data_IF_159807901488
#
_entry.id   IF_159807901488
#
_cell.length_a   1.000
_cell.length_b   1.000
_cell.length_c   1.000
_cell.angle_alpha   90.00
_cell.angle_beta   90.00
_cell.angle_gamma   90.00
#
_symmetry.space_group_name_H-M   'P 1'
#
loop_
_entity.id
_entity.type
_entity.pdbx_description
1 polymer ?
#
# COMPACT_ATOMS: atom_id res chain seq x y z
N UNK A 1 -21.90 1.19 2.74
CA UNK A 1 -22.88 0.86 4.21
C UNK A 1 -24.13 2.02 4.33
N UNK A 2 -25.19 1.97 5.00
CA UNK A 2 -26.07 3.14 4.92
C UNK A 2 -27.22 3.81 3.58
N UNK A 3 -27.41 2.28 2.89
CA UNK A 3 -28.28 2.15 1.56
C UNK A 3 -28.33 0.57 1.60
N UNK A 4 -30.07 0.43 1.38
CA UNK A 4 -30.84 0.74 0.91
C UNK A 4 -31.64 1.27 2.29
N UNK A 5 -31.33 1.05 3.62
CA UNK A 5 -31.42 1.28 4.85
C UNK A 5 -30.34 2.37 5.69
N UNK A 6 -31.05 3.24 6.43
CA UNK A 6 -29.73 4.10 6.91
C UNK A 6 -29.19 3.23 8.40
N UNK A 7 -28.14 3.31 8.60
CA UNK A 7 -27.03 2.56 10.17
C UNK A 7 -26.96 3.66 10.23
N UNK A 8 -26.85 4.15 11.94
CA UNK A 8 -26.73 4.88 12.67
C UNK A 8 -24.81 4.59 12.63
N UNK A 9 -24.50 3.80 12.82
CA UNK A 9 -23.29 3.54 13.14
C UNK A 9 -22.78 3.03 11.65
N UNK A 10 -23.02 3.27 10.43
CA UNK A 10 -22.57 3.01 9.80
C UNK A 10 -20.76 3.13 9.39
N UNK A 11 -20.30 3.78 9.77
CA UNK A 11 -18.54 4.57 9.96
C UNK A 11 -18.51 3.15 10.57
N UNK A 12 -18.53 2.78 11.44
CA UNK A 12 -17.79 1.97 12.46
C UNK A 12 -18.06 0.59 11.96
N UNK A 13 -19.49 0.25 11.06
CA UNK A 13 -19.36 -0.90 10.50
C UNK A 13 -18.79 -0.95 9.11
N UNK A 14 -18.58 0.18 9.12
CA UNK A 14 -17.43 -0.25 7.45
C UNK A 14 -16.01 -0.05 7.39
N UNK A 15 -15.61 0.86 8.68
CA UNK A 15 -14.16 0.33 9.37
C UNK A 15 -14.00 -1.02 9.63
N UNK A 16 -14.93 -1.46 10.69
CA UNK A 16 -15.05 -3.57 11.09
C UNK A 16 -14.61 -3.71 9.93
N UNK A 17 -16.02 -3.97 8.68
CA UNK A 17 -15.75 -4.90 8.08
C UNK A 17 -14.63 -4.61 7.18
N UNK A 18 -13.75 -3.43 6.71
CA UNK A 18 -12.41 -3.36 5.97
C UNK A 18 -11.47 -3.94 6.97
N UNK A 19 -11.00 -4.24 8.29
CA UNK A 19 -10.22 -4.32 8.94
C UNK A 19 -10.45 -5.99 8.85
N UNK A 20 -12.00 -6.49 9.26
CA UNK A 20 -12.39 -8.29 8.76
C UNK A 20 -11.64 -8.47 7.49
N UNK A 21 -12.18 -7.56 6.18
CA UNK A 21 -11.67 -7.98 5.20
C UNK A 21 -10.02 -7.76 4.84
N UNK A 22 -9.42 -6.90 5.47
CA UNK A 22 -8.00 -7.31 5.10
C UNK A 22 -7.49 -8.63 6.36
N UNK A 23 -7.59 -8.85 7.29
CA UNK A 23 -7.75 -10.11 8.46
C UNK A 23 -7.79 -11.26 7.56
N UNK A 24 -8.61 -11.43 7.00
CA UNK A 24 -9.42 -12.36 5.97
C UNK A 24 -8.49 -13.51 5.28
N UNK A 25 -7.83 -12.15 4.35
CA UNK A 25 -7.18 -12.17 3.13
C UNK A 25 -5.59 -12.91 3.65
N UNK A 26 -5.57 -13.28 4.93
CA UNK A 26 -4.41 -14.26 5.17
C UNK A 26 -4.87 -15.88 4.78
N UNK A 27 -6.18 -16.10 5.04
CA UNK A 27 -7.34 -17.56 4.50
C UNK A 27 -7.36 -17.53 3.22
N UNK A 28 -7.43 -16.57 2.39
CA UNK A 28 -7.29 -16.11 0.72
C UNK A 28 -6.30 -16.90 -0.19
N UNK A 29 -4.78 -16.29 0.52
CA UNK A 29 -4.00 -16.26 0.39
C UNK A 29 -3.30 -17.48 0.76
N UNK A 30 -4.07 -18.22 2.04
CA UNK A 30 -3.28 -19.81 2.18
C UNK A 30 -3.70 -20.58 0.96
N UNK A 31 -5.38 -20.30 0.62
CA UNK A 31 -6.11 -21.09 -0.79
C UNK A 31 -5.04 -21.01 -2.01
N UNK A 32 -4.77 -19.76 -2.30
CA UNK A 32 -3.90 -19.57 -3.56
C UNK A 32 -2.85 -20.21 -3.15
N UNK A 33 -1.90 -20.34 -2.37
CA UNK A 33 -0.66 -21.14 -2.18
C UNK A 33 -0.84 -22.35 -2.43
N UNK A 34 -1.91 -22.89 -1.67
CA UNK A 34 -2.47 -24.67 -1.90
C UNK A 34 -2.72 -25.01 -4.08
N UNK A 35 -3.15 -23.87 -3.98
CA UNK A 35 -3.57 -24.30 -5.79
C UNK A 35 -2.05 -23.78 -6.85
N UNK A 36 -1.10 -23.16 -6.16
CA UNK A 36 -0.07 -22.22 -6.99
C UNK A 36 -0.50 -21.63 -7.53
N UNK A 37 -1.23 -20.78 -7.09
CA UNK A 37 -1.77 -19.38 -7.80
C UNK A 37 -1.27 -17.94 -6.69
N UNK A 38 -0.47 -16.99 -7.40
CA UNK A 38 0.05 -15.80 -6.65
C UNK A 38 -0.57 -15.24 -5.38
N UNK A 39 -0.30 -14.81 -4.63
CA UNK A 39 -0.59 -14.49 -3.92
C UNK A 39 -1.30 -12.84 -3.99
N UNK A 40 -2.56 -12.73 -3.49
CA UNK A 40 -3.22 -11.40 -3.47
C UNK A 40 -3.10 -9.92 -2.62
N UNK A 41 -3.06 -9.40 -3.05
CA UNK A 41 -2.79 -7.75 -1.94
C UNK A 41 -3.99 -7.03 -2.44
N UNK A 42 -4.50 -6.39 -0.86
CA UNK A 42 -5.88 -5.79 -1.03
C UNK A 42 -5.37 -4.25 -0.34
N UNK A 43 -6.08 -2.88 -1.19
CA UNK A 43 -6.16 -1.54 -0.60
C UNK A 43 -7.29 -1.26 -0.62
N UNK A 44 -7.75 -1.01 0.68
CA UNK A 44 -9.39 -0.69 0.89
C UNK A 44 -9.56 1.52 1.33
N UNK A 45 -9.60 1.81 0.47
CA UNK A 45 -10.13 3.41 0.76
C UNK A 45 -11.50 3.60 1.12
N UNK A 46 -11.69 4.42 2.03
CA UNK A 46 -12.99 4.47 2.64
C UNK A 46 -13.53 5.95 2.90
N UNK A 47 -14.23 6.61 2.20
CA UNK A 47 -15.10 8.03 2.40
C UNK A 47 -16.18 7.93 2.76
N UNK A 48 -16.68 9.05 3.35
CA UNK A 48 -18.07 9.71 3.95
C UNK A 48 -18.50 10.90 3.08
N UNK A 49 -19.62 10.81 2.22
CA UNK A 49 -20.47 12.27 1.56
C UNK A 49 -21.70 11.55 1.32
N UNK A 50 -22.41 12.56 0.80
CA UNK A 50 -23.87 12.92 0.78
C UNK A 50 -23.47 12.35 -0.74
N UNK A 51 -24.66 11.77 -1.25
CA UNK A 51 -24.76 11.25 -2.17
C UNK A 51 -26.35 10.88 -2.92
N UNK A 52 -26.84 10.96 -4.19
CA UNK A 52 -28.28 10.49 -4.61
C UNK A 52 -28.13 9.10 -4.85
N UNK A 53 -29.23 8.50 -4.78
CA UNK A 53 -28.91 6.86 -4.42
C UNK A 53 -30.59 6.40 -5.35
N UNK A 54 -30.18 5.94 -7.01
CA UNK A 54 -31.62 5.57 -7.70
C UNK A 54 -31.14 3.85 -8.14
N UNK A 55 -32.43 3.97 -8.69
CA UNK A 55 -32.83 2.81 -9.83
C UNK A 55 -32.20 3.87 -11.00
N UNK A 56 -31.42 3.28 -12.00
CA UNK A 56 -30.86 3.93 -12.49
C UNK A 56 -30.54 2.81 -13.88
N UNK A 57 -31.12 3.10 -15.28
CA UNK A 57 -30.87 2.76 -16.14
C UNK A 57 -32.37 2.42 -17.15
N UNK A 58 -32.41 1.72 -18.35
CA UNK A 58 -33.63 1.63 -18.81
C UNK A 58 -34.65 0.91 -17.52
N UNK A 59 -35.97 0.76 -18.58
CA UNK A 59 -37.18 -0.16 -17.77
C UNK A 59 -36.97 -1.76 -18.13
N UNK A 60 -36.05 -1.81 -18.66
CA UNK A 60 -35.38 -3.53 -19.49
C UNK A 60 -34.67 -3.36 -18.43
N UNK A 61 -33.41 -2.51 -18.12
CA UNK A 61 -32.52 -2.72 -17.28
C UNK A 61 -31.94 -1.52 -16.08
N UNK A 62 -32.90 -1.71 -15.09
CA UNK A 62 -32.36 -0.64 -14.00
C UNK A 62 -31.63 -1.41 -13.29
N UNK A 63 -30.27 -0.72 -12.81
CA UNK A 63 -29.36 -0.85 -11.17
C UNK A 63 -29.44 0.12 -10.15
N UNK A 64 -29.76 -0.66 -9.25
CA UNK A 64 -29.69 0.57 -8.10
C UNK A 64 -28.50 0.84 -7.63
N UNK A 65 -28.15 1.99 -8.23
CA UNK A 65 -26.34 2.63 -8.11
C UNK A 65 -26.90 4.40 -7.37
N UNK A 66 -25.58 4.39 -6.91
CA UNK A 66 -24.86 5.59 -6.56
C UNK A 66 -24.68 6.97 -7.32
N UNK A 67 -24.98 7.88 -7.18
CA UNK A 67 -24.44 9.18 -8.19
C UNK A 67 -23.95 10.18 -7.14
N UNK A 68 -22.30 10.29 -7.52
CA UNK A 68 -21.83 12.01 -6.82
C UNK A 68 -20.75 12.03 -6.81
N UNK A 69 -20.28 13.60 -7.12
CA UNK A 69 -18.89 13.58 -6.86
C UNK A 69 -17.78 13.12 -5.78
N UNK A 70 -18.15 12.75 -4.81
CA UNK A 70 -18.08 12.01 -3.25
C UNK A 70 -17.47 10.58 -3.33
N UNK A 71 -18.19 10.29 -4.79
CA UNK A 71 -18.30 8.60 -4.65
C UNK A 71 -16.62 8.34 -5.24
N UNK A 72 -16.33 9.12 -6.25
CA UNK A 72 -14.85 8.97 -6.78
C UNK A 72 -13.88 9.20 -5.77
N UNK A 73 -14.30 10.06 -4.70
CA UNK A 73 -12.88 10.55 -3.56
C UNK A 73 -12.30 8.88 -3.03
N UNK A 74 -13.85 8.17 -3.00
CA UNK A 74 -13.42 6.86 -2.12
C UNK A 74 -12.10 5.67 -3.40
N UNK A 75 -12.65 5.83 -4.13
CA UNK A 75 -11.77 5.22 -5.13
C UNK A 75 -10.13 5.47 -5.08
N UNK A 76 -10.15 7.04 -5.59
CA UNK A 76 -9.07 8.55 -5.31
C UNK A 76 -8.09 8.07 -4.01
N UNK A 77 -8.89 7.53 -3.11
CA UNK A 77 -8.22 7.06 -1.76
C UNK A 77 -7.27 5.93 -1.57
N UNK A 78 -8.63 5.18 -2.09
CA UNK A 78 -7.80 3.44 -2.23
C UNK A 78 -6.79 3.47 -3.66
N UNK A 79 -6.42 4.49 -4.26
CA UNK A 79 -5.48 4.36 -5.08
C UNK A 79 -4.02 4.97 -5.00
N UNK A 80 -4.01 5.58 -3.47
CA UNK A 80 -3.24 5.76 -2.72
C UNK A 80 -2.30 4.62 -1.72
N UNK A 81 -3.49 3.50 -1.05
CA UNK A 81 -3.18 2.34 -0.56
C UNK A 81 -2.26 1.37 -1.09
N UNK A 82 -1.18 0.70 -0.31
CA UNK A 82 -0.74 -0.46 -0.77
C UNK A 82 -1.35 -1.37 -0.26
N UNK A 83 -0.71 -3.32 -0.11
CA UNK A 83 -1.01 -3.87 0.18
C UNK A 83 -1.56 -3.93 1.64
N UNK A 84 -2.31 -4.55 2.25
CA UNK A 84 -2.86 -4.68 3.62
C UNK A 84 -3.28 -3.13 3.99
N UNK A 85 -3.35 -1.80 3.06
CA UNK A 85 -3.22 -1.03 4.05
C UNK A 85 -5.08 -0.64 3.77
N UNK A 86 -5.73 0.41 4.65
CA UNK A 86 -7.14 0.82 4.93
C UNK A 86 -6.32 2.28 4.92
N UNK A 87 -7.09 3.10 3.77
CA UNK A 87 -7.06 4.97 3.89
C UNK A 87 -8.18 5.41 4.27
N UNK A 88 -8.52 6.31 4.60
CA UNK A 88 -10.03 6.80 5.48
C UNK A 88 -9.85 8.36 5.35
N UNK A 89 -10.98 9.01 4.30
CA UNK A 89 -10.60 10.13 4.60
C UNK A 89 -10.77 11.32 6.02
N UNK A 90 -11.23 12.06 5.71
CA UNK A 90 -11.57 12.77 7.13
C UNK A 90 -12.49 12.67 7.39
N UNK A 91 -13.87 12.76 6.97
CA UNK A 91 -14.81 12.62 7.18
C UNK A 91 -15.50 11.65 7.45
N UNK A 92 -14.82 10.15 7.46
CA UNK A 92 -14.73 9.08 8.08
C UNK A 92 -14.28 9.03 9.39
N UNK A 93 -12.99 9.73 9.39
CA UNK A 93 -12.32 9.94 10.77
C UNK A 93 -13.07 10.96 11.84
N UNK A 94 -13.57 11.65 11.66
CA UNK A 94 -14.62 12.46 12.22
C UNK A 94 -15.80 11.71 12.57
N UNK A 95 -16.12 11.23 12.01
CA UNK A 95 -17.68 10.30 12.46
C UNK A 95 -17.30 8.85 13.06
N UNK A 96 -15.74 8.37 13.15
CA UNK A 96 -15.54 6.76 13.67
C UNK A 96 -15.71 7.59 15.40
N UNK A 97 -15.54 8.33 15.87
CA UNK A 97 -14.57 8.60 16.56
C UNK A 97 -13.95 8.36 17.34
N UNK A 98 -13.89 8.40 18.91
CA UNK A 98 -12.32 7.81 19.69
C UNK A 98 -11.94 6.46 19.57
N UNK A 99 -12.70 5.57 19.31
CA UNK A 99 -12.62 4.43 19.14
C UNK A 99 -11.42 3.80 18.27
N UNK A 100 -11.43 4.71 17.42
CA UNK A 100 -10.26 4.39 16.13
C UNK A 100 -9.05 4.63 16.44
N UNK A 101 -8.07 3.44 15.81
CA UNK A 101 -7.41 3.56 15.85
C UNK A 101 -6.08 4.07 14.89
N UNK A 102 -5.36 5.06 14.13
CA UNK A 102 -5.08 5.46 13.46
C UNK A 102 -3.37 5.66 13.82
N UNK A 103 -2.40 4.92 12.66
CA UNK A 103 -1.32 4.50 12.64
C UNK A 103 -0.51 5.65 11.77
N UNK A 104 -1.13 6.21 10.72
CA UNK A 104 -0.27 6.75 10.38
C UNK A 104 -1.43 8.03 9.55
N UNK A 105 -0.79 9.82 8.98
CA UNK A 105 -1.72 10.77 8.58
C UNK A 105 -0.91 11.40 7.83
N UNK A 106 -1.20 11.53 6.51
CA UNK A 106 -0.57 12.26 5.48
C UNK A 106 -1.50 13.24 4.65
N UNK A 107 -0.99 14.59 3.82
CA UNK A 107 -1.52 15.02 2.98
C UNK A 107 -1.06 15.05 1.44
N UNK A 108 -2.49 14.72 0.43
CA UNK A 108 -1.90 14.01 -0.89
C UNK A 108 -2.44 15.14 -1.50
N UNK A 109 -1.97 15.16 -2.80
CA UNK A 109 -2.78 15.78 -3.87
C UNK A 109 -3.29 15.18 -4.83
N UNK A 110 -4.86 15.41 -4.85
CA UNK A 110 -5.73 14.17 -5.72
C UNK A 110 -5.47 14.84 -7.40
N UNK A 111 -4.97 13.97 -8.55
CA UNK A 111 -5.20 14.20 -9.58
C UNK A 111 -6.17 15.44 -10.36
N UNK A 112 -5.83 16.77 -10.25
CA UNK A 112 -6.63 17.61 -11.23
C UNK A 112 -7.12 18.51 -9.62
N UNK A 113 -6.30 18.30 -8.61
CA UNK A 113 -7.13 19.55 -7.45
C UNK A 113 -6.13 19.51 -7.14
N UNK A 114 -5.79 21.28 -6.61
CA UNK A 114 -4.67 21.90 -6.26
C UNK A 114 -5.35 21.69 -4.60
N UNK A 115 -6.39 21.23 -4.31
CA UNK A 115 -6.59 21.51 -2.40
C UNK A 115 -6.24 19.80 -2.14
N UNK A 116 -5.44 20.13 -0.93
CA UNK A 116 -5.03 18.90 -0.10
C UNK A 116 -5.82 18.02 -0.11
N UNK A 117 -5.76 16.24 -0.18
CA UNK A 117 -6.69 15.84 0.71
C UNK A 117 -5.80 14.97 1.84
N UNK A 118 -6.28 14.92 2.89
CA UNK A 118 -5.85 14.44 4.52
C UNK A 118 -6.35 12.98 3.94
N UNK A 119 -5.30 12.18 4.47
CA UNK A 119 -5.95 10.56 4.76
C UNK A 119 -5.29 10.25 5.98
N UNK A 120 -6.15 9.21 6.42
CA UNK A 120 -5.42 8.65 7.58
C UNK A 120 -5.65 7.20 7.62
N UNK A 121 -4.27 6.33 8.38
CA UNK A 121 -4.24 4.98 7.89
C UNK A 121 -4.67 4.39 9.35
N UNK A 122 -5.49 3.29 9.10
CA UNK A 122 -6.51 2.84 10.30
C UNK A 122 -5.93 1.75 10.94
N UNK A 123 -5.17 1.58 11.63
CA UNK A 123 -4.58 0.53 12.54
C UNK A 123 -5.51 -0.73 13.38
N UNK A 124 -6.83 0.00 13.61
CA UNK A 124 -7.93 -0.81 14.41
C UNK A 124 -9.22 -0.18 15.02
N UNK A 125 -9.83 -0.55 15.31
CA UNK A 125 -11.18 -0.42 16.01
C UNK A 125 -11.61 -0.91 17.54
N UNK A 126 -11.85 -0.14 18.29
CA UNK A 126 -12.49 -0.15 19.90
C UNK A 126 -13.44 -0.62 19.83
N UNK A 127 -14.30 -0.95 21.30
CA UNK A 127 -15.81 -1.04 21.56
C UNK A 127 -16.47 -2.45 21.32
N UNK A 128 -17.20 -2.34 20.53
CA UNK A 128 -17.98 -3.02 19.87
C UNK A 128 -17.56 -4.00 18.79
N UNK A 129 -16.57 -3.71 18.33
CA UNK A 129 -16.03 -4.30 17.73
C UNK A 129 -14.36 -5.24 17.83
N UNK A 130 -13.23 -4.67 18.72
CA UNK A 130 -12.22 -4.65 19.45
C UNK A 130 -11.36 -5.52 18.17
N UNK A 131 -11.03 -4.94 16.66
CA UNK A 131 -10.54 -5.34 16.00
C UNK A 131 -9.08 -4.63 16.10
N UNK A 132 -8.16 -5.14 15.25
CA UNK A 132 -6.86 -5.02 14.86
C UNK A 132 -6.74 -5.40 13.57
N UNK A 133 -6.23 -4.56 12.66
CA UNK A 133 -5.36 -4.84 11.50
C UNK A 133 -4.03 -5.60 12.12
N UNK A 134 -3.91 -7.26 11.41
CA UNK A 134 -2.73 -7.46 11.48
C UNK A 134 -1.30 -6.83 10.80
N UNK A 135 -0.68 -6.49 11.64
CA UNK A 135 0.60 -6.16 10.95
C UNK A 135 1.62 -7.04 10.19
N UNK A 136 1.57 -7.41 9.20
CA UNK A 136 2.73 -8.26 8.38
C UNK A 136 3.42 -7.89 7.79
N UNK A 137 4.10 -6.36 8.63
CA UNK A 137 5.71 -6.65 8.01
C UNK A 137 6.66 -7.27 8.22
N UNK A 138 7.46 -8.38 7.49
CA UNK A 138 8.75 -8.48 7.77
C UNK A 138 9.73 -7.49 8.06
N UNK A 139 10.18 -7.89 9.30
CA UNK A 139 11.17 -6.69 9.46
C UNK A 139 12.24 -6.32 8.50
N UNK A 140 12.72 -5.31 8.05
CA UNK A 140 13.42 -4.83 6.87
C UNK A 140 14.69 -5.56 7.95
N UNK A 141 15.49 -5.93 7.15
CA UNK A 141 17.22 -6.77 7.20
C UNK A 141 17.99 -5.31 6.20
N UNK A 142 19.03 -4.96 6.72
CA UNK A 142 20.45 -4.64 6.39
C UNK A 142 21.07 -5.36 5.53
N UNK A 143 21.58 -4.75 4.48
CA UNK A 143 22.55 -5.63 3.34
C UNK A 143 23.68 -5.05 3.08
N UNK A 144 24.27 -6.42 3.76
CA UNK A 144 25.96 -5.98 3.99
C UNK A 144 26.53 -5.98 2.47
N UNK A 145 25.53 -5.63 0.94
CA UNK A 145 26.33 -5.46 0.14
C UNK A 145 25.23 -4.40 -0.76
N UNK A 146 25.34 -3.14 -0.70
CA UNK A 146 24.20 -2.45 -1.43
C UNK A 146 23.43 -2.99 -2.79
N UNK A 147 22.67 -2.70 -3.27
CA UNK A 147 22.39 -3.11 -4.48
C UNK A 147 22.21 -1.80 -5.39
N UNK A 148 22.87 -2.16 -6.72
CA UNK A 148 22.34 -0.66 -7.81
C UNK A 148 20.68 -0.96 -8.02
N UNK A 149 19.60 -0.28 -7.97
CA UNK A 149 19.19 -0.19 -8.51
C UNK A 149 18.80 1.50 -9.46
N UNK A 150 17.75 0.86 -10.39
CA UNK A 150 17.64 2.33 -11.39
C UNK A 150 15.67 2.39 -11.01
N UNK A 151 15.42 3.34 -10.93
CA UNK A 151 13.84 4.05 -10.39
C UNK A 151 13.74 5.15 -11.73
N UNK A 152 12.16 4.81 -12.24
CA UNK A 152 11.78 5.65 -13.06
C UNK A 152 10.22 6.06 -12.61
N UNK A 153 9.85 7.73 -11.98
CA UNK A 153 8.49 7.70 -11.81
C UNK A 153 7.73 7.25 -12.82
N UNK A 154 6.43 6.75 -12.18
CA UNK A 154 5.32 6.81 -13.06
C UNK A 154 4.28 7.68 -12.88
N UNK A 155 4.17 8.72 -14.14
CA UNK A 155 2.82 9.33 -13.97
C UNK A 155 1.59 8.88 -15.09
N UNK A 156 0.63 8.43 -14.45
CA UNK A 156 -0.74 7.99 -15.56
C UNK A 156 -0.50 6.83 -16.61
N UNK A 157 -0.13 6.75 -17.55
CA UNK A 157 0.17 6.50 -18.47
C UNK A 157 1.11 6.17 -19.63
N UNK A 158 2.05 7.50 -19.25
CA UNK A 158 3.63 7.38 -19.68
C UNK A 158 4.09 7.25 -18.86
N UNK A 159 5.23 6.45 -19.46
CA UNK A 159 6.83 6.13 -18.26
C UNK A 159 7.50 7.29 -19.36
N UNK A 160 7.52 8.21 -18.63
CA UNK A 160 8.16 9.61 -19.57
C UNK A 160 9.42 10.65 -18.15
N UNK A 161 9.71 9.72 -16.92
CA UNK A 161 10.50 10.68 -15.97
C UNK A 161 11.82 10.34 -16.73
N UNK A 162 12.48 11.00 -16.07
CA UNK A 162 13.99 10.96 -15.94
C UNK A 162 14.78 9.40 -15.10
N UNK A 163 15.66 8.75 -15.36
CA UNK A 163 15.89 7.65 -14.84
C UNK A 163 16.64 8.13 -13.83
N UNK A 164 16.44 8.04 -12.23
CA UNK A 164 17.14 7.61 -11.06
C UNK A 164 17.98 7.34 -10.85
N UNK A 165 19.07 7.08 -10.15
CA UNK A 165 19.76 6.24 -9.97
C UNK A 165 19.53 6.09 -8.68
N UNK A 166 19.95 4.52 -7.99
CA UNK A 166 20.30 4.93 -6.07
C UNK A 166 20.85 3.26 -5.85
N UNK A 167 20.47 2.96 -4.84
CA UNK A 167 21.24 1.63 -4.05
C UNK A 167 19.77 1.37 -2.93
N UNK A 168 19.82 -0.26 -2.82
CA UNK A 168 18.86 -0.66 -2.23
C UNK A 168 19.60 -1.02 -0.65
N UNK A 169 19.28 -0.47 0.55
CA UNK A 169 20.18 -0.44 1.62
C UNK A 169 19.87 -1.32 2.98
N UNK A 170 18.22 -1.65 2.43
CA UNK A 170 17.46 -2.55 3.59
C UNK A 170 16.52 -3.37 2.11
N UNK A 171 15.82 -4.47 2.94
CA UNK A 171 14.77 -5.26 2.36
C UNK A 171 14.12 -5.97 3.02
N UNK A 172 13.06 -6.34 2.85
CA UNK A 172 11.96 -7.37 3.01
C UNK A 172 11.64 -8.14 2.11
N UNK A 173 10.04 -9.13 2.44
CA UNK A 173 9.57 -9.65 1.21
C UNK A 173 8.73 -8.75 0.81
N UNK A 174 7.93 -7.31 1.40
CA UNK A 174 7.10 -6.46 1.06
C UNK A 174 7.47 -5.05 0.46
N UNK A 175 8.63 -4.61 1.05
CA UNK A 175 9.29 -3.65 1.18
C UNK A 175 10.99 -3.78 0.56
N UNK A 176 11.07 -2.15 0.67
CA UNK A 176 12.71 -1.65 0.04
C UNK A 176 12.63 -0.58 0.84
N UNK A 177 13.69 -0.40 0.98
CA UNK A 177 14.45 0.92 1.62
C UNK A 177 15.74 1.30 0.75
N UNK A 178 15.37 2.42 -0.34
CA UNK A 178 16.64 3.16 -0.90
C UNK A 178 17.07 4.21 -0.68
N UNK A 179 18.35 4.23 -1.53
CA UNK A 179 19.36 5.52 -1.28
C UNK A 179 18.88 6.46 -2.75
N UNK A 180 18.43 7.24 -2.98
CA UNK A 180 18.30 7.63 -4.22
C UNK A 180 19.09 9.07 -4.64
N UNK A 181 19.45 9.20 -5.42
CA UNK A 181 20.02 10.66 -5.73
C UNK A 181 19.72 12.10 -5.85
N UNK A 182 17.95 11.37 -6.04
CA UNK A 182 17.17 13.02 -5.75
C UNK A 182 16.03 12.56 -4.56
N UNK A 183 15.20 13.70 -4.40
CA UNK A 183 13.64 13.21 -3.57
C UNK A 183 13.07 13.21 -4.62
N UNK A 184 12.36 12.30 -4.03
CA UNK A 184 11.28 11.53 -4.59
C UNK A 184 10.11 11.83 -3.75
N UNK A 185 9.08 12.54 -3.86
CA UNK A 185 7.66 12.70 -2.91
C UNK A 185 6.90 11.21 -2.23
N UNK A 186 6.07 11.73 -1.52
CA UNK A 186 5.66 9.83 -0.99
C UNK A 186 4.43 10.07 -2.00
N UNK A 187 4.40 8.84 -1.89
CA UNK A 187 3.11 8.42 -2.58
C UNK A 187 3.25 7.89 -3.96
N UNK A 188 4.32 8.64 -4.49
CA UNK A 188 5.16 8.65 -6.51
C UNK A 188 5.50 6.82 -6.09
N UNK A 189 4.29 6.48 -7.71
CA UNK A 189 4.87 4.95 -7.96
C UNK A 189 6.20 4.92 -8.59
N UNK A 190 6.76 4.46 -8.74
CA UNK A 190 7.61 3.48 -8.97
C UNK A 190 8.12 2.30 -9.99
N UNK A 191 8.27 2.52 -11.13
CA UNK A 191 9.12 1.29 -11.69
C UNK A 191 10.39 1.45 -11.07
N UNK A 192 11.33 0.36 -11.51
CA UNK A 192 12.26 -0.05 -10.56
C UNK A 192 12.94 -1.36 -11.03
N UNK A 193 14.02 -1.44 -11.68
CA UNK A 193 14.70 -2.34 -12.16
C UNK A 193 16.32 -2.50 -11.43
N UNK A 194 16.55 -4.08 -11.26
CA UNK A 194 17.89 -3.83 -10.67
C UNK A 194 19.01 -4.20 -10.98
N UNK A 195 19.47 -2.93 -12.27
CA UNK A 195 20.87 -2.64 -12.92
C UNK A 195 20.91 -4.21 -13.63
N UNK A 196 22.76 -4.11 -13.82
CA UNK A 196 23.08 -5.41 -14.56
C UNK A 196 23.92 -6.17 -13.19
N UNK A 197 22.73 -6.57 -12.11
CA UNK A 197 23.41 -7.51 -10.98
C UNK A 197 23.48 -8.95 -11.56
N UNK A 198 23.05 -9.26 -12.88
CA UNK A 198 23.63 -10.35 -13.35
C UNK A 198 22.81 -10.34 -14.83
N UNK A 199 23.40 -10.67 -15.51
CA UNK A 199 23.55 -10.98 -17.16
C UNK A 199 22.77 -12.31 -16.99
N UNK A 200 21.69 -12.94 -16.26
CA UNK A 200 21.13 -13.91 -16.51
C UNK A 200 19.46 -13.61 -16.30
N UNK A 201 19.07 -12.29 -15.68
CA UNK A 201 18.06 -11.80 -15.00
C UNK A 201 16.98 -10.92 -16.29
N UNK A 202 16.13 -11.50 -17.39
CA UNK A 202 15.52 -11.14 -18.44
C UNK A 202 14.71 -10.48 -17.71
N UNK A 203 14.32 -8.96 -18.05
CA UNK A 203 12.89 -8.40 -17.88
C UNK A 203 12.48 -8.15 -16.47
N UNK A 204 13.31 -7.32 -15.82
CA UNK A 204 13.18 -7.47 -14.29
C UNK A 204 12.18 -5.91 -13.77
N UNK A 205 11.39 -5.65 -14.29
CA UNK A 205 10.45 -4.21 -13.88
C UNK A 205 9.74 -5.00 -12.77
N UNK A 206 10.04 -4.17 -11.48
CA UNK A 206 9.05 -4.51 -10.58
C UNK A 206 9.04 -2.93 -10.15
N UNK A 207 7.27 -2.79 -9.12
CA UNK A 207 6.75 -1.84 -9.28
C UNK A 207 6.61 -1.61 -7.63
N UNK A 208 7.03 -0.11 -7.32
CA UNK A 208 6.21 0.12 -6.12
C UNK A 208 5.67 1.65 -5.69
N UNK A 209 5.41 1.84 -4.49
CA UNK A 209 5.27 3.00 -4.18
C UNK A 209 5.96 3.45 -2.95
N UNK A 210 6.02 4.90 -2.74
CA UNK A 210 7.26 5.43 -2.07
C UNK A 210 6.26 5.83 -0.40
N UNK A 211 6.43 5.22 0.36
CA UNK A 211 5.44 4.90 1.68
C UNK A 211 5.73 6.05 2.70
N UNK A 212 7.12 6.19 3.09
CA UNK A 212 7.88 6.63 3.78
C UNK A 212 9.54 7.35 3.30
N UNK A 213 9.84 8.68 3.28
CA UNK A 213 10.66 9.22 3.77
C UNK A 213 11.93 9.25 4.79
N UNK A 214 12.84 8.62 4.75
CA UNK A 214 13.63 8.73 6.24
C UNK A 214 14.81 9.23 5.59
N UNK A 215 15.39 9.55 7.18
CA UNK A 215 17.04 10.80 7.17
C UNK A 215 16.10 11.88 7.60
N UNK A 216 17.15 12.86 7.77
CA UNK A 216 17.12 14.43 7.76
C UNK A 216 17.91 14.86 6.14
N UNK A 217 17.95 13.86 5.28
CA UNK A 217 18.18 14.30 4.31
C UNK A 217 17.24 14.73 3.40
N UNK A 218 16.59 13.44 3.06
CA UNK A 218 15.07 13.27 2.61
C UNK A 218 15.10 12.31 1.22
N UNK A 219 17.08 11.88 1.18
CA UNK A 219 17.02 10.79 -0.07
C UNK A 219 16.80 9.21 0.21
N UNK A 220 16.57 8.80 1.40
CA UNK A 220 16.29 7.38 1.65
C UNK A 220 14.69 7.54 1.92
N UNK A 221 13.97 6.76 0.77
CA UNK A 221 12.81 6.26 1.12
C UNK A 221 12.45 4.43 1.30
N UNK A 222 11.32 4.58 2.01
CA UNK A 222 10.85 2.99 2.16
C UNK A 222 9.45 3.03 0.90
N UNK A 223 10.06 2.12 0.00
CA UNK A 223 9.39 1.38 -0.98
C UNK A 223 8.51 0.15 -0.99
N UNK A 224 7.06 0.54 -0.68
CA UNK A 224 6.44 -0.93 -0.61
C UNK A 224 5.67 -0.98 -2.15
N UNK A 225 6.29 -2.59 -2.93
CA UNK A 225 5.77 -3.45 -3.84
C UNK A 225 4.73 -3.24 -4.02
N UNK A 226 4.19 -3.00 -5.27
CA UNK A 226 2.60 -3.21 -5.88
C UNK A 226 2.71 -4.17 -6.53
N UNK A 227 3.43 -5.08 -7.57
CA UNK A 227 3.89 -6.00 -8.33
C UNK A 227 5.83 -6.44 -8.60
N UNK A 228 5.82 -7.67 -7.98
CA UNK A 228 7.01 -8.45 -8.34
C UNK A 228 6.97 -9.16 -8.71
N UNK A 229 8.32 -9.29 -9.91
CA UNK A 229 8.33 -10.64 -10.72
C UNK A 229 8.94 -11.75 -9.43
N UNK A 230 8.40 -13.23 -9.41
CA UNK A 230 9.02 -14.07 -8.69
C UNK A 230 10.25 -14.60 -8.69
N UNK A 231 10.67 -14.08 -9.71
CA UNK A 231 12.14 -13.86 -9.94
C UNK A 231 13.18 -13.17 -8.83
N UNK A 232 12.52 -11.90 -8.71
CA UNK A 232 12.54 -10.83 -7.86
C UNK A 232 12.70 -11.45 -6.15
N UNK A 233 11.96 -11.70 -6.04
CA UNK A 233 10.76 -12.21 -4.76
C UNK A 233 11.76 -13.04 -4.73
N UNK A 234 12.43 -13.95 -5.28
CA UNK A 234 13.35 -15.54 -4.37
C UNK A 234 14.95 -15.11 -4.50
N UNK A 235 15.05 -14.02 -5.04
CA UNK A 235 16.19 -13.14 -5.30
C UNK A 235 16.26 -12.27 -3.98
N UNK A 236 15.70 -11.46 -3.72
CA UNK A 236 15.56 -10.37 -1.96
C UNK A 236 15.46 -11.78 -1.28
N UNK A 237 14.30 -13.17 -1.36
CA UNK A 237 14.09 -13.64 -0.23
C UNK A 237 15.84 -14.20 -0.09
N UNK A 238 16.18 -14.95 -0.51
CA UNK A 238 17.83 -14.94 -0.33
C UNK A 238 18.59 -14.37 0.49
N UNK A 239 18.58 -13.29 -0.22
CA UNK A 239 19.61 -12.03 0.39
C UNK A 239 18.70 -11.57 2.22
N UNK A 240 17.69 -11.70 2.06
CA UNK A 240 16.98 -11.28 3.56
C UNK A 240 17.24 -12.80 4.47
N UNK A 241 17.16 -13.88 4.27
CA UNK A 241 17.82 -15.30 4.61
C UNK A 241 19.35 -15.32 5.01
N UNK A 242 20.08 -15.04 4.33
CA UNK A 242 21.75 -14.48 4.49
C UNK A 242 21.61 -13.42 5.36
N UNK A 243 21.51 -12.35 5.05
CA UNK A 243 21.65 -10.87 5.71
C UNK A 243 20.96 -11.41 7.64
N UNK A 244 20.06 -11.88 7.46
CA UNK A 244 19.20 -12.31 8.72
C UNK A 244 20.43 -13.49 9.43
N UNK A 245 21.04 -14.12 8.73
CA UNK A 245 21.80 -14.89 9.83
C UNK A 245 22.85 -14.27 10.73
N UNK A 246 23.10 -14.30 12.07
CA UNK A 246 23.78 -13.95 13.02
C UNK A 246 25.54 -14.07 12.85
N UNK A 247 26.26 -13.22 12.58
CA UNK A 247 27.36 -13.40 12.27
C UNK A 247 28.01 -13.87 13.25
N UNK A 248 28.94 -15.61 12.67
CA UNK A 248 29.72 -16.27 13.59
C UNK A 248 31.17 -15.35 14.23
N UNK A 249 30.45 -15.19 15.17
CA UNK A 249 31.54 -14.11 15.94
C UNK A 249 31.02 -14.15 16.98
N UNK A 250 31.31 -15.26 17.85
CA UNK A 250 31.53 -15.43 19.15
C UNK A 250 31.49 -17.00 19.34
N UNK A 251 32.92 -17.41 19.06
CA UNK A 251 33.63 -19.04 19.56
C UNK A 251 34.54 -18.55 19.17
N UNK A 252 35.31 -17.98 20.40
CA UNK A 252 36.41 -17.75 20.48
C UNK A 252 36.62 -17.06 21.96
N UNK A 253 36.41 -17.48 23.34
CA UNK A 253 36.83 -17.24 24.28
C UNK A 253 36.94 -17.83 25.67
#
# INVERSE_FOLDING_TARGET
FGAPQEMPDRIQRAIACSIDMQNAMTQVNKENRSKALPELEMGIGLNETEVIIGNIGSSKRSKYTVIGSGVNMASRIESYTVGGQILISESVRKQAGEVLRIDSQQNVFPKGSEIPLMIYEVGGIAGSYNLILEGKDSALVTLALQIPIRCTVVEGKHVGGERLQGKVIRLSTKSIEIALDEQIELLTNLKMDLGDVGDGLPGNDFYGKVIKQLGKDGYTHSVRFTSIPPEIVAYFQALHKYAARPSPKNLSE
#
